data_IF_146040151077
#
_entry.id   IF_146040151077
#
_cell.length_a   1.000
_cell.length_b   1.000
_cell.length_c   1.000
_cell.angle_alpha   90.00
_cell.angle_beta   90.00
_cell.angle_gamma   90.00
#
_symmetry.space_group_name_H-M   'P 1'
#
loop_
_entity.id
_entity.type
_entity.pdbx_description
1 polymer ?
#
# COMPACT_ATOMS: atom_id res chain seq x y z
N UNK A 1 37.30 -3.13 1.07
CA UNK A 1 35.79 -2.33 1.77
C UNK A 1 34.70 -3.72 1.63
N UNK A 2 34.30 -3.62 2.57
CA UNK A 2 33.21 -4.99 3.27
C UNK A 2 32.09 -4.02 2.59
N UNK A 3 31.14 -4.27 1.55
CA UNK A 3 30.44 -4.01 0.52
C UNK A 3 29.40 -5.29 1.13
N UNK A 4 28.29 -4.91 2.38
CA UNK A 4 27.49 -5.76 2.23
C UNK A 4 26.53 -5.60 1.05
N UNK A 5 27.10 -7.00 0.61
CA UNK A 5 25.95 -7.51 -0.92
C UNK A 5 24.44 -6.91 0.02
N UNK A 6 24.07 -6.23 -0.13
CA UNK A 6 22.32 -5.75 -0.21
C UNK A 6 21.77 -7.33 -1.29
N UNK A 7 21.77 -8.49 -0.07
CA UNK A 7 21.10 -9.05 -0.79
C UNK A 7 18.87 -9.21 -0.50
N UNK A 8 18.69 -8.32 -0.96
CA UNK A 8 16.83 -7.99 -1.47
C UNK A 8 16.63 -8.90 -1.63
N UNK A 9 15.70 -9.86 -0.84
CA UNK A 9 15.38 -10.49 -1.50
C UNK A 9 13.87 -10.11 -2.18
N UNK A 10 13.98 -10.21 -3.31
CA UNK A 10 13.04 -10.26 -4.11
C UNK A 10 11.43 -10.21 -4.02
N UNK A 11 11.53 -11.33 -3.90
CA UNK A 11 9.89 -12.08 -3.00
C UNK A 11 9.44 -11.73 -2.31
N UNK A 12 10.40 -11.70 -0.63
CA UNK A 12 10.04 -10.56 0.21
C UNK A 12 9.63 -9.48 0.25
N UNK A 13 9.98 -9.06 -0.76
CA UNK A 13 9.55 -7.68 -0.96
C UNK A 13 8.36 -7.59 -1.99
N UNK A 14 8.02 -8.54 -2.62
CA UNK A 14 6.52 -8.90 -3.33
C UNK A 14 5.62 -9.55 -2.46
N UNK A 15 5.91 -10.38 -1.74
CA UNK A 15 4.89 -10.69 -0.58
C UNK A 15 4.42 -9.66 0.11
N UNK A 16 5.43 -8.61 0.29
CA UNK A 16 4.73 -7.14 1.43
C UNK A 16 3.97 -6.39 0.34
N UNK A 17 4.51 -6.24 -0.61
CA UNK A 17 3.44 -5.48 -1.51
C UNK A 17 2.16 -6.01 -2.01
N UNK A 18 2.20 -7.04 -1.99
CA UNK A 18 0.72 -8.24 -2.05
C UNK A 18 -0.16 -8.01 -0.68
N UNK A 19 0.41 -7.94 0.62
CA UNK A 19 0.51 -7.55 1.67
C UNK A 19 -0.27 -6.24 1.86
N UNK A 20 0.17 -5.44 1.27
CA UNK A 20 -0.34 -4.10 1.20
C UNK A 20 -1.55 -3.73 0.22
N UNK A 21 -1.61 -4.46 -0.85
CA UNK A 21 -3.07 -4.36 -1.56
C UNK A 21 -4.03 -5.60 -1.03
N UNK A 22 -4.13 -6.39 -0.02
CA UNK A 22 -5.09 -6.95 0.76
C UNK A 22 -5.58 -6.38 1.96
N UNK A 23 -4.41 -5.62 2.47
CA UNK A 23 -4.92 -4.07 3.66
C UNK A 23 -5.81 -3.52 3.03
N UNK A 24 -5.56 -3.08 1.77
CA UNK A 24 -6.38 -1.55 1.47
C UNK A 24 -7.62 -2.62 0.86
N UNK A 25 -8.05 -3.61 0.46
CA UNK A 25 -9.09 -4.68 0.42
C UNK A 25 -9.59 -4.62 2.01
N UNK A 26 -9.21 -4.76 2.74
CA UNK A 26 -9.68 -5.24 4.25
C UNK A 26 -9.84 -3.88 4.61
N UNK A 27 -9.27 -2.43 4.41
CA UNK A 27 -9.68 -1.36 4.50
C UNK A 27 -11.33 -0.74 4.10
N UNK A 28 -11.18 -1.02 2.53
CA UNK A 28 -12.23 -0.89 2.13
C UNK A 28 -13.36 -1.54 2.26
N UNK A 29 -13.41 -2.46 3.12
CA UNK A 29 -14.69 -3.27 3.36
C UNK A 29 -15.34 -2.98 4.82
N UNK A 30 -13.85 -1.96 5.48
CA UNK A 30 -14.92 -1.54 6.60
C UNK A 30 -15.94 -0.65 6.99
N UNK A 31 -16.07 0.18 5.68
CA UNK A 31 -17.51 1.03 5.41
C UNK A 31 -17.81 2.02 6.68
N UNK A 32 -16.81 2.63 7.09
CA UNK A 32 -17.07 3.04 8.30
C UNK A 32 -18.37 4.43 8.30
N UNK A 33 -17.91 4.77 6.77
CA UNK A 33 -19.75 5.60 6.63
C UNK A 33 -21.31 5.21 6.64
N UNK A 34 -20.98 3.90 6.60
CA UNK A 34 -22.25 2.83 6.63
C UNK A 34 -22.99 3.11 8.45
N UNK A 35 -22.21 2.06 9.14
CA UNK A 35 -22.67 2.29 10.52
C UNK A 35 -22.98 3.87 11.19
N UNK A 36 -22.19 4.69 10.97
CA UNK A 36 -22.44 6.04 11.28
C UNK A 36 -23.46 7.07 11.02
N UNK A 37 -23.26 6.61 9.35
CA UNK A 37 -24.82 7.16 8.85
C UNK A 37 -25.73 6.71 9.33
N UNK A 38 -26.36 5.47 9.84
CA UNK A 38 -27.41 4.36 10.37
C UNK A 38 -27.75 5.30 11.18
N UNK A 39 -26.62 5.63 12.17
CA UNK A 39 -26.76 6.53 13.42
C UNK A 39 -27.35 7.77 13.66
N UNK A 40 -26.32 8.61 12.81
CA UNK A 40 -27.01 9.75 12.33
C UNK A 40 -28.74 9.60 11.47
N UNK A 41 -29.13 8.80 11.03
CA UNK A 41 -30.35 8.65 10.48
C UNK A 41 -31.42 8.25 11.77
N UNK A 42 -31.29 7.34 12.60
CA UNK A 42 -31.69 6.79 14.12
C UNK A 42 -31.84 8.08 14.98
N UNK A 43 -31.46 9.22 14.69
CA UNK A 43 -31.12 10.33 15.73
C UNK A 43 -31.57 11.71 14.62
N UNK A 44 -32.03 11.68 13.60
CA UNK A 44 -32.36 12.92 12.99
C UNK A 44 -33.10 13.91 13.18
N UNK A 45 -33.78 14.16 14.48
CA UNK A 45 -34.24 15.20 14.82
C UNK A 45 -33.64 16.23 15.78
N UNK A 46 -32.43 15.63 15.90
CA UNK A 46 -31.76 15.89 17.09
C UNK A 46 -30.51 16.97 16.88
N UNK A 47 -30.10 17.89 17.14
CA UNK A 47 -28.52 18.53 17.19
C UNK A 47 -27.74 17.59 17.12
N UNK A 48 -27.49 16.48 18.00
CA UNK A 48 -26.49 14.89 17.91
C UNK A 48 -26.28 14.50 15.88
N UNK A 49 -28.05 14.64 15.74
CA UNK A 49 -27.40 13.81 13.84
C UNK A 49 -26.22 14.85 13.35
N UNK A 50 -26.28 16.15 13.50
CA UNK A 50 -25.19 16.99 12.76
C UNK A 50 -23.51 16.79 12.92
N UNK A 51 -23.91 16.28 14.92
CA UNK A 51 -22.73 16.08 14.78
C UNK A 51 -22.45 14.71 14.38
N UNK A 52 -23.12 13.65 14.68
CA UNK A 52 -22.77 12.08 13.48
C UNK A 52 -22.39 12.17 12.38
N UNK A 53 -23.01 13.57 11.73
CA UNK A 53 -22.89 13.76 10.10
C UNK A 53 -21.27 13.95 9.72
N UNK A 54 -20.91 15.17 10.84
CA UNK A 54 -20.00 15.56 11.01
C UNK A 54 -18.75 14.83 11.29
N UNK A 55 -18.77 13.72 11.95
CA UNK A 55 -17.87 12.55 12.34
C UNK A 55 -18.18 11.90 11.24
N UNK A 56 -19.32 11.28 10.50
CA UNK A 56 -19.23 10.47 9.51
C UNK A 56 -18.37 10.80 8.22
N UNK A 57 -18.37 12.31 7.80
CA UNK A 57 -17.22 12.69 6.87
C UNK A 57 -15.98 12.75 7.63
N UNK A 58 -15.70 13.24 8.50
CA UNK A 58 -14.48 13.02 9.15
C UNK A 58 -13.57 11.83 9.19
N UNK A 59 -14.72 10.68 9.32
CA UNK A 59 -14.29 9.26 9.37
C UNK A 59 -14.08 8.58 8.03
N UNK A 60 -14.83 9.18 7.20
CA UNK A 60 -15.00 8.41 5.83
C UNK A 60 -13.57 9.27 4.75
N UNK A 61 -13.42 10.07 5.43
CA UNK A 61 -12.61 10.93 4.73
C UNK A 61 -10.70 10.68 5.11
N UNK A 62 -10.80 10.22 6.89
CA UNK A 62 -9.74 10.00 7.21
C UNK A 62 -9.24 8.26 6.39
N UNK A 63 -10.33 7.66 6.76
CA UNK A 63 -9.63 6.54 5.80
C UNK A 63 -9.49 6.23 4.21
N UNK A 64 -10.61 6.79 3.69
CA UNK A 64 -10.21 7.06 2.44
C UNK A 64 -8.55 8.10 2.47
N UNK A 65 -8.23 8.44 2.72
CA UNK A 65 -6.53 9.33 3.42
C UNK A 65 -5.27 7.87 3.81
N UNK A 66 -6.23 7.37 4.41
CA UNK A 66 -4.95 5.98 5.26
C UNK A 66 -5.28 5.00 3.71
N UNK A 67 -6.18 4.54 3.06
CA UNK A 67 -6.37 3.83 1.93
C UNK A 67 -5.34 4.06 0.90
N UNK A 68 -5.73 5.84 0.59
CA UNK A 68 -4.45 6.15 -0.23
C UNK A 68 -2.71 5.70 -0.01
N UNK A 69 -2.59 6.29 1.04
CA UNK A 69 -1.14 6.01 1.58
C UNK A 69 -0.78 5.00 1.42
N UNK A 70 -1.38 3.75 1.81
CA UNK A 70 -1.10 2.56 1.93
C UNK A 70 -1.02 1.84 0.30
N UNK A 71 -1.86 2.54 -0.58
CA UNK A 71 -2.02 1.99 -1.84
C UNK A 71 -0.86 2.37 -2.54
N UNK A 72 -0.61 3.79 -2.28
CA UNK A 72 0.89 4.62 -3.06
C UNK A 72 2.19 3.93 -2.46
N UNK A 73 2.10 3.29 -0.91
CA UNK A 73 3.47 2.79 -0.82
C UNK A 73 3.20 1.26 -1.03
N UNK A 74 2.54 0.42 -1.23
CA UNK A 74 2.99 -0.61 -1.79
C UNK A 74 2.89 -1.22 -3.49
N UNK A 75 2.41 0.41 -4.36
CA UNK A 75 3.23 0.96 -5.70
C UNK A 75 4.39 1.02 -5.34
N UNK A 76 5.05 2.20 -4.84
CA UNK A 76 5.82 2.48 -4.54
C UNK A 76 6.58 1.13 -4.60
N UNK A 77 6.99 0.79 -3.45
CA UNK A 77 7.26 -0.85 -3.13
C UNK A 77 7.54 -1.93 -4.47
N UNK A 78 6.50 -1.82 -5.39
CA UNK A 78 6.31 -3.04 -6.36
C UNK A 78 7.43 -2.21 -7.66
N UNK A 79 7.06 -1.28 -7.56
CA UNK A 79 8.02 -0.55 -8.16
C UNK A 79 9.57 -0.25 -8.08
N UNK A 80 9.78 -0.14 -7.27
CA UNK A 80 11.24 -0.70 -6.78
C UNK A 80 11.70 -2.06 -6.94
N UNK A 81 10.97 -3.31 -6.70
CA UNK A 81 11.06 -4.47 -7.05
C UNK A 81 11.67 -4.94 -8.17
N UNK A 82 10.64 -3.91 -9.21
CA UNK A 82 11.16 -4.26 -10.60
C UNK A 82 12.16 -3.78 -11.06
N UNK A 83 12.65 -2.56 -10.59
CA UNK A 83 13.64 -1.99 -10.91
C UNK A 83 15.21 -2.97 -10.77
N UNK A 84 14.96 -3.22 -9.24
CA UNK A 84 16.27 -4.10 -8.72
C UNK A 84 16.23 -5.30 -9.52
N UNK A 85 15.17 -6.03 -9.93
CA UNK A 85 15.01 -7.19 -10.77
C UNK A 85 15.65 -6.71 -11.86
N UNK A 86 15.25 -5.95 -12.55
CA UNK A 86 15.87 -4.87 -13.73
C UNK A 86 17.46 -4.89 -13.82
N UNK A 87 17.89 -4.22 -13.14
CA UNK A 87 19.08 -4.24 -12.97
C UNK A 87 20.41 -5.13 -12.45
N UNK A 88 19.12 -6.12 -11.68
CA UNK A 88 20.16 -7.38 -11.41
C UNK A 88 20.46 -8.66 -12.94
N UNK A 89 18.92 -8.67 -13.82
CA UNK A 89 19.36 -8.63 -15.07
C UNK A 89 20.04 -8.41 -15.97
N UNK A 90 19.85 -7.24 -16.47
CA UNK A 90 21.05 -6.49 -16.81
C UNK A 90 22.23 -6.62 -16.50
N UNK A 91 22.64 -6.53 -14.80
CA UNK A 91 24.01 -6.86 -14.69
C UNK A 91 24.59 -8.43 -15.11
N UNK A 92 23.50 -9.18 -14.82
CA UNK A 92 24.25 -10.80 -15.07
C UNK A 92 24.23 -10.79 -17.02
N UNK A 93 23.71 -10.30 -17.65
CA UNK A 93 23.89 -10.55 -19.08
C UNK A 93 24.84 -9.48 -19.20
N UNK A 94 25.27 -8.70 -19.06
CA UNK A 94 26.19 -7.93 -19.25
C UNK A 94 27.96 -8.74 -18.32
N UNK A 95 27.79 -9.61 -17.45
CA UNK A 95 28.59 -10.66 -17.07
C UNK A 95 28.58 -11.65 -17.75
N UNK A 96 27.97 -12.26 -18.58
CA UNK A 96 27.63 -13.26 -19.49
C UNK A 96 28.22 -12.66 -20.90
N UNK A 97 27.97 -11.32 -20.71
CA UNK A 97 28.91 -11.16 -22.52
C UNK A 97 30.32 -10.75 -22.30
N UNK A 98 30.87 -10.46 -21.06
CA UNK A 98 32.50 -10.57 -20.75
C UNK A 98 32.76 -12.21 -21.02
N UNK A 99 33.65 -12.19 -22.04
CA UNK A 99 34.13 -13.24 -22.71
C UNK A 99 35.49 -13.06 -21.96
N UNK A 100 35.90 -13.95 -20.81
CA UNK A 100 36.81 -14.28 -20.05
C UNK A 100 38.07 -15.56 -20.37
N UNK A 101 39.20 -14.82 -21.36
CA UNK A 101 40.36 -15.30 -21.89
C UNK A 101 40.50 -16.60 -20.57
N UNK A 102 40.75 -17.94 -20.50
CA UNK A 102 41.39 -19.29 -20.20
C UNK A 102 42.65 -19.10 -20.49
#
# INVERSE_FOLDING_TARGET
MSGETLRVDPEVLRTGATAFGELVDALNRIQADAPIGDAAAAVGQLLTADSCRRAQHGVAAALTAAVESVRKYGESLDAAVRAYVGEDQRGADAIQDVNIPT
#
